data_IF_632170232883
#
_entry.id   IF_632170232883
#
_cell.length_a   1.000
_cell.length_b   1.000
_cell.length_c   1.000
_cell.angle_alpha   90.00
_cell.angle_beta   90.00
_cell.angle_gamma   90.00
#
_symmetry.space_group_name_H-M   'P 1'
#
loop_
_entity.id
_entity.type
_entity.pdbx_description
1 polymer ?
#
# COMPACT_ATOMS: atom_id res chain seq x y z
N UNK A 1 -37.57 1.52 14.85
CA UNK A 1 -36.50 2.54 14.21
C UNK A 1 -35.50 2.03 13.84
N UNK A 2 -34.71 1.73 12.87
CA UNK A 2 -33.33 1.86 12.69
C UNK A 2 -32.43 3.19 13.66
N UNK A 3 -31.85 2.71 14.51
CA UNK A 3 -30.97 3.66 14.96
C UNK A 3 -29.73 4.33 14.11
N UNK A 4 -30.00 5.91 14.38
CA UNK A 4 -29.24 6.64 12.99
C UNK A 4 -27.61 6.32 13.41
N UNK A 5 -27.41 6.16 14.75
CA UNK A 5 -26.24 5.71 14.58
C UNK A 5 -25.28 4.40 14.77
N UNK A 6 -26.82 3.00 14.20
CA UNK A 6 -26.17 1.92 13.74
C UNK A 6 -25.83 1.91 12.34
N UNK A 7 -26.88 2.67 11.41
CA UNK A 7 -26.22 3.35 10.12
C UNK A 7 -25.21 3.69 10.31
N UNK A 8 -24.48 4.78 11.10
CA UNK A 8 -23.55 5.60 11.22
C UNK A 8 -22.24 4.75 11.64
N UNK A 9 -22.20 3.89 12.36
CA UNK A 9 -21.57 2.42 12.68
C UNK A 9 -20.96 1.72 11.22
N UNK A 10 -22.04 0.95 10.82
CA UNK A 10 -22.22 0.32 9.68
C UNK A 10 -21.50 0.95 8.56
N UNK A 11 -21.63 2.08 8.16
CA UNK A 11 -20.81 3.04 6.93
C UNK A 11 -19.40 3.05 7.60
N UNK A 12 -19.15 3.15 8.89
CA UNK A 12 -18.01 3.39 9.44
C UNK A 12 -16.72 2.53 9.61
N UNK A 13 -17.70 1.33 9.24
CA UNK A 13 -16.78 -0.34 9.82
C UNK A 13 -16.47 -1.30 8.06
N UNK A 14 -17.17 -0.55 7.12
CA UNK A 14 -17.21 -0.57 6.20
C UNK A 14 -16.54 -0.16 5.26
N UNK A 15 -16.02 1.50 5.67
CA UNK A 15 -15.08 2.15 4.87
C UNK A 15 -13.70 1.52 5.29
N UNK A 16 -13.67 1.47 6.59
CA UNK A 16 -12.22 0.43 7.50
C UNK A 16 -12.33 -0.93 6.78
N UNK A 17 -13.15 -1.73 6.39
CA UNK A 17 -13.03 -3.14 5.44
C UNK A 17 -12.32 -2.55 4.57
N UNK A 18 -12.75 -1.83 4.24
CA UNK A 18 -12.22 -1.11 2.46
C UNK A 18 -11.16 -1.16 2.22
N UNK A 19 -10.60 0.18 3.03
CA UNK A 19 -9.12 0.93 3.66
C UNK A 19 -8.05 -0.62 3.45
N UNK A 20 -8.89 -1.46 4.50
CA UNK A 20 -8.12 -2.77 5.07
C UNK A 20 -8.10 -3.60 3.96
N UNK A 21 -8.80 -3.78 2.51
CA UNK A 21 -8.76 -4.81 1.71
C UNK A 21 -7.84 -3.81 0.91
N UNK A 22 -8.02 -2.58 0.85
CA UNK A 22 -7.23 -2.20 -0.55
C UNK A 22 -5.64 -2.21 0.01
N UNK A 23 -5.16 -2.43 1.42
CA UNK A 23 -3.74 -2.08 1.46
C UNK A 23 -3.33 -3.63 1.50
N UNK A 24 -4.23 -4.83 1.84
CA UNK A 24 -3.74 -5.71 1.12
C UNK A 24 -3.33 -6.06 -0.18
N UNK A 25 -4.22 -5.77 -0.81
CA UNK A 25 -4.04 -6.01 -2.23
C UNK A 25 -3.09 -5.38 -2.53
N UNK A 26 -2.46 -4.20 -2.32
CA UNK A 26 -1.33 -3.08 -2.32
C UNK A 26 -0.10 -4.11 -1.76
N UNK A 27 0.07 -4.93 -0.87
CA UNK A 27 0.86 -6.10 -0.58
C UNK A 27 1.51 -6.77 -1.23
N UNK A 28 0.18 -7.59 -1.90
CA UNK A 28 -0.08 -8.57 -2.93
C UNK A 28 0.66 -8.80 -3.97
N UNK A 29 0.31 -7.21 -4.49
CA UNK A 29 1.07 -6.57 -5.67
C UNK A 29 2.32 -6.11 -5.56
N UNK A 30 2.91 -5.68 -4.84
CA UNK A 30 4.58 -5.24 -4.16
C UNK A 30 5.02 -6.75 -4.01
N UNK A 31 4.61 -7.63 -3.46
CA UNK A 31 5.05 -9.56 -4.00
C UNK A 31 5.23 -9.56 -4.98
N UNK A 32 4.32 -9.85 -5.76
CA UNK A 32 4.21 -10.46 -6.98
C UNK A 32 5.05 -9.12 -8.30
N UNK A 33 4.89 -8.16 -8.00
CA UNK A 33 5.77 -7.27 -8.88
C UNK A 33 7.67 -7.31 -8.58
N UNK A 34 7.75 -7.01 -7.20
CA UNK A 34 9.15 -7.41 -6.66
C UNK A 34 9.92 -9.12 -7.16
N UNK A 35 8.66 -10.30 -7.72
CA UNK A 35 9.41 -11.28 -8.35
C UNK A 35 9.56 -10.86 -10.00
N UNK A 36 8.72 -10.03 -10.30
CA UNK A 36 8.79 -9.69 -11.88
C UNK A 36 9.85 -8.73 -12.55
N UNK A 37 10.12 -7.83 -11.22
CA UNK A 37 11.23 -6.81 -11.73
C UNK A 37 11.98 -7.41 -12.50
N UNK A 38 12.64 -8.59 -12.03
CA UNK A 38 14.43 -9.34 -12.39
C UNK A 38 13.42 -10.06 -13.68
N UNK A 39 12.58 -10.49 -14.18
CA UNK A 39 12.32 -11.37 -15.07
C UNK A 39 11.57 -10.82 -16.17
N UNK A 40 11.10 -9.58 -16.17
CA UNK A 40 10.22 -8.73 -17.44
C UNK A 40 11.48 -7.52 -17.49
N UNK A 41 10.92 -7.06 -18.85
CA UNK A 41 12.04 -6.21 -19.51
C UNK A 41 11.41 -4.45 -19.22
N UNK A 42 11.28 -4.69 -17.85
CA UNK A 42 11.37 -2.98 -17.15
C UNK A 42 12.36 -2.11 -17.71
N UNK A 43 12.27 -1.19 -18.10
CA UNK A 43 12.81 0.29 -18.76
C UNK A 43 13.58 0.36 -17.57
N UNK A 44 15.26 0.42 -17.99
CA UNK A 44 16.30 0.99 -16.64
C UNK A 44 15.83 2.29 -16.07
N UNK A 45 14.92 3.33 -16.83
CA UNK A 45 14.28 4.94 -15.95
C UNK A 45 13.49 4.21 -14.71
N UNK A 46 12.51 3.42 -15.08
CA UNK A 46 11.93 3.06 -14.09
C UNK A 46 11.74 2.13 -12.90
N UNK A 47 13.08 1.40 -13.03
CA UNK A 47 14.54 0.71 -11.85
C UNK A 47 15.07 2.02 -11.31
N UNK A 48 15.46 2.55 -12.10
CA UNK A 48 16.16 3.91 -11.29
C UNK A 48 15.42 4.71 -10.64
N UNK A 49 14.14 5.03 -11.04
CA UNK A 49 12.72 5.74 -10.02
C UNK A 49 12.83 4.80 -8.87
N UNK A 50 12.29 3.74 -8.95
CA UNK A 50 12.60 3.05 -7.86
C UNK A 50 13.39 2.50 -7.37
N UNK A 51 14.36 2.57 -7.51
CA UNK A 51 15.73 2.22 -6.56
C UNK A 51 15.92 3.98 -5.18
N UNK A 52 15.53 4.75 -6.00
CA UNK A 52 15.54 5.81 -5.60
C UNK A 52 14.45 6.40 -4.65
N UNK A 53 13.45 5.80 -4.97
CA UNK A 53 12.27 5.95 -3.82
C UNK A 53 12.49 5.01 -2.64
N UNK A 54 12.79 3.58 -2.82
CA UNK A 54 13.38 2.75 -1.85
C UNK A 54 14.44 2.82 -1.03
N UNK A 55 15.53 3.87 -1.37
CA UNK A 55 16.73 4.18 -0.61
C UNK A 55 15.92 5.47 1.02
N UNK A 56 14.48 6.43 0.59
CA UNK A 56 13.82 6.76 1.62
C UNK A 56 12.99 6.05 2.81
N UNK A 57 13.22 4.78 2.16
CA UNK A 57 12.27 3.85 2.80
C UNK A 57 13.66 3.26 3.78
N UNK A 58 12.60 3.80 5.61
CA UNK A 58 13.65 3.39 6.44
C UNK A 58 13.20 1.97 7.02
N UNK A 59 14.16 0.94 7.04
CA UNK A 59 13.56 -0.33 7.06
C UNK A 59 13.25 -0.79 8.59
N UNK A 60 14.17 0.04 9.45
CA UNK A 60 14.33 -0.33 10.78
C UNK A 60 13.17 0.67 11.23
N UNK A 61 12.56 1.62 10.99
CA UNK A 61 10.82 2.01 11.52
C UNK A 61 9.63 1.88 10.75
N UNK A 62 10.09 1.31 9.34
CA UNK A 62 9.04 0.90 8.72
C UNK A 62 8.30 2.47 8.28
N UNK A 63 8.81 3.30 7.93
CA UNK A 63 8.68 4.59 7.74
C UNK A 63 9.26 4.93 6.22
N UNK A 64 8.78 6.30 5.50
CA UNK A 64 9.94 6.82 4.88
C UNK A 64 10.04 8.32 5.44
N UNK A 65 11.30 8.59 4.96
CA UNK A 65 11.91 9.67 5.73
C UNK A 65 11.63 10.95 5.55
N UNK A 66 10.57 11.20 4.50
CA UNK A 66 9.65 12.60 4.84
C UNK A 66 8.01 12.87 5.70
N UNK A 67 7.79 11.37 5.94
CA UNK A 67 7.13 10.69 6.72
C UNK A 67 7.38 10.66 8.37
N UNK A 68 8.26 11.78 9.17
CA UNK A 68 9.35 12.17 10.54
C UNK A 68 9.48 12.97 10.81
#
# INVERSE_FOLDING_TARGET
MTNQWDTFKAAFDEATRTIRIADNHVNDMAGMVRGRLRACSVSHSTLCELKRELADYNMHTGKWKEQQ
#
